data_IF_988283930165
#
_entry.id   IF_988283930165
#
_cell.length_a   1.000
_cell.length_b   1.000
_cell.length_c   1.000
_cell.angle_alpha   90.00
_cell.angle_beta   90.00
_cell.angle_gamma   90.00
#
_symmetry.space_group_name_H-M   'P 1'
#
loop_
_entity.id
_entity.type
_entity.pdbx_description
1 polymer ?
#
# COMPACT_ATOMS: atom_id res chain seq x y z
N UNK A 1 38.37 -25.64 10.68
CA UNK A 1 38.95 -24.65 11.71
C UNK A 1 39.12 -23.07 11.37
N UNK A 2 37.88 -22.53 12.02
CA UNK A 2 37.11 -22.51 13.04
C UNK A 2 35.53 -21.90 12.80
N UNK A 3 34.81 -23.14 13.03
CA UNK A 3 33.52 -21.93 12.84
C UNK A 3 32.98 -21.69 14.28
N UNK A 4 32.44 -20.57 14.53
CA UNK A 4 31.95 -20.26 15.99
C UNK A 4 30.65 -20.13 15.10
N UNK A 5 29.86 -21.40 15.80
CA UNK A 5 28.50 -21.46 15.95
C UNK A 5 28.12 -20.62 17.10
N UNK A 6 27.59 -19.80 16.81
CA UNK A 6 26.44 -19.10 18.18
C UNK A 6 25.17 -18.91 17.67
N UNK A 7 23.97 -19.97 18.38
CA UNK A 7 22.53 -19.79 18.38
C UNK A 7 21.95 -19.47 19.53
N UNK A 8 20.73 -19.20 19.11
CA UNK A 8 19.86 -17.93 20.22
C UNK A 8 19.82 -16.68 20.40
N UNK A 9 18.99 -16.05 20.31
CA UNK A 9 17.99 -15.84 20.44
C UNK A 9 16.98 -15.23 19.46
N UNK A 10 14.94 -15.40 19.43
CA UNK A 10 14.45 -14.65 18.28
C UNK A 10 14.00 -13.32 18.73
N UNK A 11 14.24 -12.53 17.99
CA UNK A 11 13.13 -11.09 17.23
C UNK A 11 13.61 -11.07 15.79
N UNK A 12 13.06 -11.30 15.09
CA UNK A 12 13.14 -10.38 13.76
C UNK A 12 14.14 -10.91 13.06
N UNK A 13 14.70 -11.75 12.67
CA UNK A 13 16.09 -11.37 11.42
C UNK A 13 15.67 -11.13 10.02
N UNK A 14 16.51 -9.90 9.60
CA UNK A 14 16.72 -10.30 8.28
C UNK A 14 17.42 -11.42 7.60
N UNK A 15 16.24 -12.05 6.82
CA UNK A 15 17.13 -13.64 6.31
C UNK A 15 18.17 -13.38 5.39
N UNK A 16 18.71 -13.84 5.45
CA UNK A 16 19.98 -13.82 4.36
C UNK A 16 19.94 -15.50 3.53
N UNK A 17 18.96 -15.34 2.32
CA UNK A 17 19.12 -15.88 1.41
C UNK A 17 20.07 -15.60 0.53
N UNK A 18 20.76 -17.02 0.28
CA UNK A 18 21.80 -16.72 -0.63
C UNK A 18 21.01 -17.43 -1.82
N UNK A 19 20.45 -16.92 -3.02
CA UNK A 19 20.24 -17.20 -4.39
C UNK A 19 21.47 -17.56 -4.93
N UNK A 20 22.28 -18.55 -5.06
CA UNK A 20 23.72 -19.18 -6.14
C UNK A 20 22.45 -18.80 -7.75
N UNK A 21 23.08 -17.79 -7.72
CA UNK A 21 22.98 -18.02 -9.69
C UNK A 21 24.22 -18.60 -10.07
N UNK A 22 23.76 -19.49 -10.55
CA UNK A 22 24.28 -20.29 -11.96
C UNK A 22 23.15 -21.29 -12.75
N UNK A 23 23.94 -21.27 -13.54
CA UNK A 23 22.88 -21.85 -14.78
C UNK A 23 21.68 -20.55 -15.40
N UNK A 24 21.74 -20.32 -16.68
CA UNK A 24 22.64 -21.17 -17.82
C UNK A 24 22.03 -20.65 -18.73
N UNK A 25 22.06 -19.93 -19.77
CA UNK A 25 21.43 -19.43 -21.25
C UNK A 25 20.97 -20.66 -21.93
N UNK A 26 19.93 -20.57 -22.32
CA UNK A 26 18.94 -20.89 -23.27
C UNK A 26 18.30 -19.91 -24.29
N UNK A 27 18.76 -19.63 -25.62
CA UNK A 27 17.92 -19.12 -26.34
C UNK A 27 16.59 -19.97 -27.21
N UNK A 28 15.60 -19.94 -28.07
CA UNK A 28 15.33 -20.19 -29.29
C UNK A 28 14.42 -19.49 -29.70
N UNK A 29 14.31 -19.21 -30.98
CA UNK A 29 13.48 -18.24 -31.67
C UNK A 29 12.09 -19.28 -32.44
N UNK A 30 11.59 -18.43 -32.58
CA UNK A 30 10.41 -18.30 -33.73
C UNK A 30 9.48 -19.40 -33.46
N UNK A 31 8.29 -19.30 -33.74
CA UNK A 31 7.19 -19.86 -35.00
C UNK A 31 5.34 -19.28 -34.46
N UNK A 32 4.80 -18.56 -36.12
CA UNK A 32 3.72 -17.84 -36.20
C UNK A 32 3.15 -19.22 -36.39
N UNK A 33 1.67 -19.44 -36.05
CA UNK A 33 0.57 -19.58 -36.84
C UNK A 33 -1.06 -19.48 -36.24
N UNK A 34 -1.36 -18.53 -37.65
CA UNK A 34 -3.22 -18.41 -37.36
C UNK A 34 -3.87 -19.81 -37.68
N UNK A 35 -5.07 -19.45 -36.92
CA UNK A 35 -6.18 -20.44 -37.04
C UNK A 35 -7.18 -19.23 -37.02
N UNK A 36 -8.16 -19.40 -37.78
CA UNK A 36 -9.63 -18.87 -37.99
C UNK A 36 -10.86 -19.58 -37.10
N UNK A 37 -11.48 -19.28 -36.73
CA UNK A 37 -12.62 -19.82 -36.78
C UNK A 37 -13.96 -19.55 -37.14
N UNK A 38 -14.81 -19.59 -38.07
CA UNK A 38 -16.16 -18.75 -38.58
C UNK A 38 -17.18 -19.63 -38.37
N UNK A 39 -18.41 -19.03 -37.58
CA UNK A 39 -19.41 -19.35 -37.64
C UNK A 39 -20.58 -19.02 -38.19
N UNK A 40 -21.19 -19.26 -38.81
CA UNK A 40 -22.48 -18.94 -39.32
C UNK A 40 -23.43 -17.64 -39.77
N UNK A 41 -24.27 -17.98 -41.22
CA UNK A 41 -25.05 -17.33 -41.67
C UNK A 41 -26.64 -17.72 -41.20
N UNK A 42 -27.96 -16.97 -41.64
CA UNK A 42 -27.88 -16.38 -42.70
C UNK A 42 -29.33 -15.14 -42.73
N UNK A 43 -29.42 -14.40 -43.34
CA UNK A 43 -30.27 -13.67 -44.36
C UNK A 43 -32.23 -13.45 -44.03
N UNK A 44 -32.63 -12.19 -43.69
CA UNK A 44 -33.89 -11.74 -44.51
C UNK A 44 -34.97 -12.02 -43.85
N UNK A 45 -36.35 -11.28 -44.23
CA UNK A 45 -36.60 -9.35 -44.26
C UNK A 45 -38.23 -9.28 -43.42
N UNK A 46 -38.45 -8.04 -44.32
CA UNK A 46 -39.38 -7.13 -43.68
C UNK A 46 -41.24 -7.41 -43.94
N UNK A 47 -42.16 -6.88 -43.44
CA UNK A 47 -42.21 -5.50 -43.31
C UNK A 47 -43.29 -5.09 -42.11
N UNK A 48 -44.21 -4.04 -41.96
CA UNK A 48 -45.48 -3.33 -41.48
C UNK A 48 -45.74 -2.55 -40.93
N UNK A 49 -46.03 -1.45 -40.95
CA UNK A 49 -46.90 -0.07 -40.95
C UNK A 49 -47.68 -0.26 -39.59
N UNK A 50 -47.84 0.30 -39.00
CA UNK A 50 -49.05 0.95 -38.32
C UNK A 50 -48.93 2.45 -37.51
N UNK A 51 -49.64 3.28 -37.55
CA UNK A 51 -49.67 4.61 -36.90
C UNK A 51 -50.30 5.37 -35.68
N UNK A 52 -49.78 6.04 -35.41
CA UNK A 52 -50.54 6.41 -34.06
C UNK A 52 -49.86 7.88 -33.88
N UNK A 53 -50.99 9.21 -33.89
CA UNK A 53 -51.01 10.24 -33.87
C UNK A 53 -51.10 10.88 -32.52
N UNK A 54 -50.37 11.07 -32.22
CA UNK A 54 -50.83 12.89 -30.46
C UNK A 54 -50.20 13.92 -31.10
N UNK A 55 -50.98 14.51 -31.46
CA UNK A 55 -51.34 16.33 -31.47
C UNK A 55 -50.37 17.32 -30.04
N UNK A 56 -49.74 18.05 -30.75
CA UNK A 56 -49.51 18.98 -29.54
C UNK A 56 -49.37 20.66 -30.72
N UNK A 57 -50.48 21.73 -30.67
CA UNK A 57 -50.00 22.52 -30.78
C UNK A 57 -49.19 23.42 -31.73
N UNK A 58 -50.05 24.01 -33.03
CA UNK A 58 -48.73 25.39 -33.32
C UNK A 58 -48.83 26.41 -33.15
N UNK A 59 -47.68 27.10 -32.68
CA UNK A 59 -47.32 28.59 -32.68
C UNK A 59 -46.75 29.04 -33.74
N UNK A 60 -46.52 30.41 -33.91
CA UNK A 60 -45.75 30.81 -35.62
C UNK A 60 -44.47 31.25 -35.27
N UNK A 61 -43.72 30.65 -35.92
CA UNK A 61 -42.14 31.36 -36.69
C UNK A 61 -42.53 32.74 -36.61
N UNK A 62 -41.48 32.86 -35.48
CA UNK A 62 -40.40 34.11 -36.39
C UNK A 62 -38.72 34.11 -36.59
N UNK A 63 -38.94 33.25 -37.71
CA UNK A 63 -37.35 33.52 -38.19
C UNK A 63 -36.77 34.96 -38.22
N UNK A 64 -35.89 35.28 -37.26
CA UNK A 64 -35.08 36.25 -37.23
C UNK A 64 -33.97 35.58 -37.41
N UNK A 65 -33.28 35.58 -39.13
CA UNK A 65 -32.19 35.30 -39.36
C UNK A 65 -30.82 36.21 -39.03
N UNK A 66 -30.53 35.36 -37.70
CA UNK A 66 -29.26 36.40 -37.33
C UNK A 66 -28.16 35.37 -37.52
N UNK A 67 -27.73 35.59 -39.09
CA UNK A 67 -26.49 35.00 -39.81
C UNK A 67 -25.00 35.51 -38.83
N UNK A 68 -24.91 35.07 -37.52
CA UNK A 68 -23.36 34.70 -36.63
C UNK A 68 -23.17 33.71 -37.27
N UNK A 69 -21.79 33.73 -38.49
CA UNK A 69 -20.91 32.79 -38.72
C UNK A 69 -20.11 32.69 -37.27
N UNK A 70 -20.61 31.92 -36.17
CA UNK A 70 -19.57 31.75 -35.53
C UNK A 70 -18.91 30.45 -35.96
N UNK A 71 -17.68 30.61 -36.36
CA UNK A 71 -16.52 29.76 -36.29
C UNK A 71 -16.50 29.21 -35.01
N UNK A 72 -16.72 28.83 -34.48
CA UNK A 72 -16.51 27.52 -33.52
C UNK A 72 -15.73 26.45 -34.05
N UNK A 73 -14.46 27.43 -34.43
CA UNK A 73 -13.53 26.15 -33.57
C UNK A 73 -12.74 26.10 -32.62
N UNK A 74 -13.40 25.10 -32.03
CA UNK A 74 -12.64 24.77 -30.63
C UNK A 74 -11.42 25.09 -30.79
N UNK A 75 -10.76 25.25 -29.65
CA UNK A 75 -9.23 25.33 -29.90
C UNK A 75 -8.92 23.29 -29.36
N UNK A 76 -7.79 23.78 -30.11
CA UNK A 76 -7.26 22.43 -30.23
C UNK A 76 -7.21 21.66 -28.75
N UNK A 77 -7.69 20.76 -27.68
CA UNK A 77 -7.58 20.44 -27.06
C UNK A 77 -5.83 20.24 -26.93
N UNK A 78 -5.60 21.14 -25.43
CA UNK A 78 -3.84 20.95 -25.66
C UNK A 78 -3.64 19.43 -25.47
N UNK A 79 -2.95 19.04 -25.77
CA UNK A 79 -2.12 17.93 -25.90
C UNK A 79 -2.09 17.27 -24.49
N UNK A 80 -2.68 16.51 -24.06
CA UNK A 80 -3.01 15.99 -22.74
C UNK A 80 -1.68 15.41 -21.87
N UNK A 81 -0.41 15.97 -21.97
CA UNK A 81 0.90 15.88 -21.28
C UNK A 81 -0.16 15.21 -19.87
N UNK A 82 0.72 14.14 -19.57
CA UNK A 82 0.09 13.06 -18.40
C UNK A 82 0.31 13.86 -17.21
N UNK A 83 -0.37 14.26 -16.38
CA UNK A 83 -0.31 14.82 -15.02
C UNK A 83 1.14 14.52 -14.42
N UNK A 84 1.97 15.08 -13.57
CA UNK A 84 3.14 15.41 -13.16
C UNK A 84 3.10 14.81 -11.97
N UNK A 85 3.49 13.91 -10.97
CA UNK A 85 3.36 13.84 -9.66
C UNK A 85 3.98 14.74 -8.90
N UNK A 86 3.57 15.16 -7.83
CA UNK A 86 3.90 16.15 -6.89
C UNK A 86 5.23 15.45 -6.52
N UNK A 87 6.40 16.43 -5.98
CA UNK A 87 7.04 15.66 -5.38
C UNK A 87 7.13 15.52 -4.05
N UNK A 88 7.89 14.85 -3.14
CA UNK A 88 7.92 14.51 -1.40
C UNK A 88 8.17 15.72 -1.20
N UNK A 89 7.50 16.63 -0.09
CA UNK A 89 7.50 18.01 0.51
C UNK A 89 8.79 18.12 1.67
N UNK A 90 9.96 18.90 0.94
CA UNK A 90 11.16 18.86 1.57
C UNK A 90 11.34 18.66 3.08
N UNK A 91 10.09 19.21 3.99
CA UNK A 91 9.94 19.15 5.07
C UNK A 91 9.50 18.23 5.84
N UNK A 92 9.32 17.27 4.71
CA UNK A 92 8.37 15.83 5.52
C UNK A 92 9.33 15.17 6.19
N UNK A 93 8.66 14.76 7.63
CA UNK A 93 9.14 14.03 8.44
C UNK A 93 9.55 12.83 8.39
N UNK A 94 10.76 12.18 8.60
CA UNK A 94 10.96 10.87 8.43
C UNK A 94 11.17 10.18 10.03
N UNK A 95 10.96 9.18 10.29
CA UNK A 95 11.34 8.56 11.43
C UNK A 95 11.45 6.46 11.02
N UNK A 96 12.85 6.37 10.85
CA UNK A 96 13.18 5.44 10.37
C UNK A 96 12.27 4.06 11.02
N UNK A 97 11.39 2.99 10.58
CA UNK A 97 10.76 1.56 11.07
C UNK A 97 9.49 2.56 11.64
N UNK A 98 9.20 3.69 11.41
CA UNK A 98 7.54 3.87 11.76
C UNK A 98 7.02 4.09 10.40
N UNK A 99 7.09 3.63 9.16
CA UNK A 99 6.49 3.69 7.55
C UNK A 99 5.32 3.60 7.56
N UNK A 100 4.68 3.43 8.77
CA UNK A 100 2.94 4.03 8.81
C UNK A 100 2.72 5.08 9.31
N UNK A 101 3.77 5.58 9.85
CA UNK A 101 3.52 7.30 10.27
C UNK A 101 3.96 7.96 9.63
N UNK A 102 4.84 7.98 9.00
CA UNK A 102 5.45 8.59 8.06
C UNK A 102 4.95 8.79 6.30
N UNK A 103 4.00 7.69 6.27
CA UNK A 103 3.26 7.81 5.30
C UNK A 103 1.65 8.21 5.51
N UNK A 104 1.31 8.08 6.90
CA UNK A 104 0.19 9.30 7.43
C UNK A 104 0.18 10.34 7.41
N UNK A 105 1.49 11.10 8.04
CA UNK A 105 1.67 12.57 7.64
C UNK A 105 1.88 12.93 5.92
N UNK A 106 2.58 12.34 5.05
CA UNK A 106 2.57 12.33 3.63
C UNK A 106 1.37 12.70 3.41
N UNK A 107 0.17 11.87 3.87
CA UNK A 107 -0.91 11.23 3.26
C UNK A 107 -2.26 13.06 4.10
N UNK A 108 -1.42 12.76 5.06
CA UNK A 108 -2.15 14.07 5.74
C UNK A 108 -2.10 15.20 4.73
N UNK A 109 -0.97 15.34 4.44
CA UNK A 109 -0.34 16.92 3.48
C UNK A 109 -1.02 16.33 2.22
N UNK A 110 -1.06 15.69 1.19
CA UNK A 110 -1.27 15.62 -0.06
C UNK A 110 -3.12 15.76 0.33
N UNK A 111 -3.71 14.99 1.28
CA UNK A 111 -5.63 15.20 1.40
C UNK A 111 -5.75 16.84 1.84
N UNK A 112 -5.33 17.45 1.88
CA UNK A 112 -5.35 18.80 2.40
C UNK A 112 -4.66 19.71 1.30
N UNK A 113 -4.34 19.05 0.06
CA UNK A 113 -4.22 19.87 -1.40
C UNK A 113 -5.08 19.43 -2.34
N UNK A 114 -5.71 20.52 -2.92
CA UNK A 114 -6.46 20.61 -4.16
C UNK A 114 -6.07 20.03 -5.25
N UNK A 115 -4.84 20.91 -5.65
CA UNK A 115 -3.96 20.47 -6.97
C UNK A 115 -3.98 19.11 -6.99
N UNK A 116 -3.49 18.53 -5.99
CA UNK A 116 -3.23 16.89 -6.22
C UNK A 116 -4.73 16.36 -5.79
N UNK A 117 -5.88 16.51 -5.37
CA UNK A 117 -7.11 15.58 -5.26
C UNK A 117 -8.02 16.15 -6.22
N UNK A 118 -7.38 17.28 -7.09
CA UNK A 118 -8.51 17.30 -8.18
C UNK A 118 -8.22 16.67 -9.65
N UNK A 119 -7.27 16.02 -9.64
CA UNK A 119 -6.40 14.95 -10.45
C UNK A 119 -5.87 13.55 -9.94
N UNK A 120 -5.89 13.31 -8.54
CA UNK A 120 -5.29 11.82 -7.97
C UNK A 120 -6.04 11.56 -6.96
N UNK A 121 -6.53 10.40 -7.20
CA UNK A 121 -7.35 9.54 -5.51
C UNK A 121 -5.38 9.06 -4.92
N UNK A 122 -5.55 9.83 -3.71
CA UNK A 122 -4.58 9.34 -2.40
C UNK A 122 -5.13 8.04 -1.55
N UNK A 123 -4.40 7.38 -1.91
CA UNK A 123 -4.26 5.79 -1.49
C UNK A 123 -3.11 5.70 -0.15
N UNK A 124 -3.00 4.67 0.54
CA UNK A 124 -2.34 4.00 1.00
C UNK A 124 -1.99 2.58 1.15
N UNK A 125 -0.83 2.10 0.84
CA UNK A 125 -0.81 0.66 0.67
C UNK A 125 0.37 0.09 2.19
N UNK A 126 -0.99 -1.12 2.63
CA UNK A 126 0.13 -1.92 3.84
C UNK A 126 0.98 -3.17 2.48
N UNK A 127 1.86 -3.47 3.25
CA UNK A 127 2.39 -4.48 2.29
C UNK A 127 2.93 -5.79 3.64
N UNK A 128 2.15 -6.79 3.62
CA UNK A 128 2.53 -7.62 4.41
C UNK A 128 2.37 -8.80 3.98
N UNK A 129 2.35 -9.95 4.72
CA UNK A 129 1.51 -11.25 4.86
C UNK A 129 1.59 -12.06 5.53
N UNK A 130 1.02 -13.52 6.08
CA UNK A 130 0.34 -13.92 7.35
C UNK A 130 1.34 -14.41 8.25
N UNK A 131 2.79 -14.13 7.40
CA UNK A 131 4.02 -14.76 8.18
C UNK A 131 4.57 -13.69 8.86
N UNK A 132 4.25 -12.31 8.31
CA UNK A 132 4.88 -11.06 8.52
C UNK A 132 6.50 -11.44 8.11
N UNK A 133 6.83 -11.61 6.85
CA UNK A 133 8.09 -12.12 6.36
C UNK A 133 7.83 -11.40 4.90
N UNK A 134 7.67 -10.48 4.73
CA UNK A 134 7.57 -10.12 2.95
C UNK A 134 9.19 -9.63 2.47
N UNK A 135 9.31 -10.29 1.55
CA UNK A 135 10.16 -9.75 0.62
C UNK A 135 10.50 -8.65 -0.22
N UNK A 136 11.11 -7.30 -0.11
CA UNK A 136 11.38 -6.33 -0.67
C UNK A 136 13.07 -5.89 -1.00
N UNK A 137 13.00 -5.69 -2.43
CA UNK A 137 14.47 -5.68 -2.69
C UNK A 137 14.40 -3.75 -2.86
N UNK A 138 15.47 -3.11 -2.99
CA UNK A 138 16.06 -1.67 -3.68
C UNK A 138 15.38 -1.17 -2.05
N UNK A 139 15.46 -1.44 -0.78
CA UNK A 139 15.24 -0.70 0.09
C UNK A 139 16.77 -0.24 0.81
N UNK A 140 16.68 0.74 1.64
CA UNK A 140 17.48 1.95 2.47
C UNK A 140 18.28 0.58 3.51
N UNK A 141 17.36 0.24 3.77
CA UNK A 141 18.22 -0.58 5.13
C UNK A 141 19.34 -1.55 4.64
N UNK A 142 19.38 -2.01 3.77
CA UNK A 142 20.44 -2.52 3.13
C UNK A 142 20.54 -2.76 1.65
N UNK A 143 21.35 -3.19 1.14
CA UNK A 143 21.72 -3.25 -0.69
C UNK A 143 20.76 -5.02 -1.07
N UNK A 144 20.34 -5.63 -1.98
CA UNK A 144 19.73 -6.42 -2.10
C UNK A 144 18.20 -6.52 -1.09
N UNK A 145 18.11 -7.40 -0.89
CA UNK A 145 16.92 -8.31 -0.03
C UNK A 145 16.70 -7.93 1.10
N UNK A 146 15.75 -7.46 1.46
CA UNK A 146 14.87 -6.98 2.97
C UNK A 146 14.01 -7.77 3.52
N UNK A 147 14.00 -8.45 4.59
CA UNK A 147 12.58 -9.25 4.51
C UNK A 147 11.97 -8.00 5.93
N UNK A 148 10.51 -7.78 5.60
CA UNK A 148 10.54 -6.49 6.83
C UNK A 148 8.88 -7.44 7.24
N UNK A 149 8.41 -7.23 8.30
CA UNK A 149 6.98 -7.79 9.03
C UNK A 149 6.03 -7.27 8.11
N UNK A 150 5.89 -5.93 7.98
CA UNK A 150 5.08 -5.02 6.48
C UNK A 150 5.41 -3.56 6.62
N UNK A 151 5.73 -3.13 5.47
CA UNK A 151 5.88 -1.76 4.82
C UNK A 151 4.56 -1.07 4.42
N UNK A 152 5.02 0.09 4.76
CA UNK A 152 4.03 1.14 4.25
C UNK A 152 4.11 1.87 3.22
N UNK A 153 3.15 2.09 1.83
CA UNK A 153 3.96 2.94 0.88
C UNK A 153 2.69 3.93 0.91
N UNK A 154 2.81 4.86 -0.02
CA UNK A 154 1.53 6.32 -0.78
C UNK A 154 1.37 6.07 -1.98
N UNK A 155 0.17 6.21 -2.19
CA UNK A 155 -0.05 5.81 -3.77
C UNK A 155 -0.34 7.17 -4.55
N UNK A 156 -0.24 7.67 -5.75
CA UNK A 156 -1.47 8.38 -6.32
C UNK A 156 -1.89 7.97 -7.86
N UNK A 157 -3.15 7.25 -7.89
CA UNK A 157 -3.92 7.14 -8.79
C UNK A 157 -4.52 8.30 -9.17
N UNK A 158 -4.20 8.22 -10.90
CA UNK A 158 -4.75 9.47 -11.43
C UNK A 158 -6.33 9.32 -11.79
N UNK A 159 -7.26 10.30 -11.81
CA UNK A 159 -8.69 9.84 -11.83
C UNK A 159 -9.25 9.77 -12.78
N UNK A 160 -10.22 9.14 -13.28
CA UNK A 160 -10.60 8.51 -14.34
C UNK A 160 -11.26 9.49 -14.74
N UNK A 161 -11.38 9.98 -15.98
CA UNK A 161 -12.51 11.12 -16.74
C UNK A 161 -13.51 10.34 -17.03
N UNK A 162 -14.80 10.63 -16.57
CA UNK A 162 -15.65 9.79 -16.95
C UNK A 162 -16.62 9.54 -18.04
N UNK A 163 -15.98 9.94 -19.41
CA UNK A 163 -16.15 9.94 -20.89
C UNK A 163 -15.29 9.76 -21.58
N UNK A 164 -13.94 9.04 -21.23
CA UNK A 164 -13.30 8.86 -21.89
C UNK A 164 -13.01 7.48 -22.35
N UNK A 165 -13.52 6.97 -23.63
CA UNK A 165 -13.49 6.12 -24.23
C UNK A 165 -11.97 5.80 -25.29
N UNK A 166 -10.93 5.16 -25.20
CA UNK A 166 -10.29 4.08 -25.58
C UNK A 166 -8.44 4.77 -25.65
N UNK A 167 -8.70 6.22 -24.73
CA UNK A 167 -6.86 6.23 -25.34
C UNK A 167 -6.25 5.97 -23.68
N UNK A 168 -6.23 5.24 -23.27
CA UNK A 168 -5.39 5.51 -22.05
C UNK A 168 -3.72 5.18 -21.72
N UNK A 169 -3.19 5.69 -23.22
CA UNK A 169 -2.19 5.81 -23.06
C UNK A 169 -1.60 6.92 -22.49
N UNK A 170 -1.02 6.99 -20.96
CA UNK A 170 -0.13 7.75 -20.56
C UNK A 170 -0.39 8.08 -18.89
N UNK A 171 -1.84 7.91 -18.34
CA UNK A 171 -1.83 7.90 -17.13
C UNK A 171 -0.80 6.80 -16.01
N UNK A 172 -0.11 7.36 -15.57
CA UNK A 172 0.71 6.27 -14.81
C UNK A 172 0.22 6.92 -13.17
N UNK A 173 0.38 5.33 -12.51
CA UNK A 173 0.26 6.04 -10.59
C UNK A 173 1.70 5.86 -10.41
N UNK A 174 1.55 6.44 -9.49
CA UNK A 174 2.91 7.19 -8.51
C UNK A 174 2.89 6.43 -7.18
N UNK A 175 4.09 6.14 -6.57
CA UNK A 175 4.82 5.24 -5.73
C UNK A 175 5.48 6.09 -4.91
N UNK A 176 4.91 6.41 -3.61
CA UNK A 176 5.89 7.35 -2.57
C UNK A 176 6.54 6.31 -1.11
N UNK A 177 7.63 6.06 -1.66
CA UNK A 177 8.09 5.03 -0.40
C UNK A 177 9.22 5.77 0.28
N UNK A 178 9.27 5.91 1.56
CA UNK A 178 10.81 6.48 1.79
C UNK A 178 12.09 6.06 2.52
N UNK A 179 11.55 4.52 2.19
CA UNK A 179 12.58 3.31 2.22
C UNK A 179 13.22 2.83 1.15
N UNK A 180 12.49 3.25 0.21
CA UNK A 180 13.33 2.59 -1.08
C UNK A 180 14.41 3.46 -1.59
N UNK A 181 15.71 2.37 -2.18
CA UNK A 181 16.44 3.19 -3.41
C UNK A 181 16.28 3.61 -4.52
N UNK A 182 15.17 3.85 -5.25
CA UNK A 182 14.63 3.92 -6.24
C UNK A 182 14.69 5.59 -5.80
N UNK A 183 13.93 6.17 -7.10
CA UNK A 183 13.84 7.30 -7.29
C UNK A 183 12.62 7.73 -6.12
N UNK A 184 12.49 8.92 -5.69
CA UNK A 184 10.89 8.95 -5.32
C UNK A 184 10.25 10.25 -5.45
N UNK A 185 9.37 10.75 -5.91
CA UNK A 185 8.45 9.22 -6.69
C UNK A 185 8.89 8.80 -7.71
N UNK A 186 8.33 7.48 -7.74
CA UNK A 186 8.20 6.60 -8.56
C UNK A 186 7.15 5.88 -9.54
N UNK A 187 7.11 5.94 -10.89
CA UNK A 187 6.32 4.80 -11.51
C UNK A 187 5.42 3.71 -10.42
N UNK A 188 4.35 3.24 -10.31
CA UNK A 188 3.76 1.88 -9.93
C UNK A 188 4.36 0.94 -10.69
N UNK A 189 4.72 1.07 -11.57
CA UNK A 189 5.43 0.08 -12.68
C UNK A 189 6.79 -0.64 -12.59
N UNK A 190 7.57 0.79 -12.24
CA UNK A 190 9.29 1.07 -11.96
C UNK A 190 9.51 -0.15 -10.28
N UNK A 191 8.04 0.79 -9.22
CA UNK A 191 8.61 0.15 -8.11
C UNK A 191 8.17 -1.29 -8.35
N UNK A 192 7.20 -2.04 -8.57
CA UNK A 192 6.78 -3.22 -8.45
C UNK A 192 7.92 -4.32 -9.07
N UNK A 193 8.64 -3.76 -10.80
CA UNK A 193 9.46 -4.70 -11.02
C UNK A 193 10.46 -4.20 -10.43
N UNK A 194 11.06 -3.26 -9.65
CA UNK A 194 12.43 -3.60 -8.97
C UNK A 194 12.39 -3.42 -7.59
N UNK A 195 11.27 -3.64 -6.96
CA UNK A 195 10.74 -3.83 -5.62
C UNK A 195 10.53 -5.39 -5.10
N UNK A 196 10.07 -6.19 -6.49
CA UNK A 196 9.10 -7.60 -6.22
C UNK A 196 9.47 -8.29 -7.57
N UNK A 197 10.99 -8.59 -8.37
CA UNK A 197 11.46 -8.59 -9.44
C UNK A 197 11.35 -10.38 -9.65
N UNK A 198 11.49 -11.17 -8.53
CA UNK A 198 11.52 -12.54 -8.58
C UNK A 198 10.37 -12.96 -7.37
N UNK A 199 9.09 -12.40 -7.23
CA UNK A 199 7.76 -12.44 -6.20
C UNK A 199 7.52 -13.71 -6.17
N UNK A 200 6.70 -14.16 -7.49
CA UNK A 200 6.49 -15.39 -7.66
C UNK A 200 7.23 -16.45 -7.72
N UNK A 201 8.79 -16.67 -8.04
CA UNK A 201 9.63 -17.69 -7.47
C UNK A 201 9.88 -17.59 -6.03
N UNK A 202 9.04 -16.67 -5.39
CA UNK A 202 9.50 -16.77 -3.55
C UNK A 202 8.82 -18.04 -3.09
N UNK A 203 8.84 -18.44 -1.94
CA UNK A 203 8.10 -19.40 -0.92
C UNK A 203 6.98 -18.40 -0.34
N UNK A 204 5.52 -19.17 -0.45
CA UNK A 204 4.49 -18.14 0.33
C UNK A 204 4.65 -17.99 1.35
N UNK A 205 5.64 -17.81 2.11
CA UNK A 205 5.95 -17.24 3.37
C UNK A 205 6.47 -16.21 3.28
N UNK A 206 7.16 -15.84 1.94
CA UNK A 206 8.41 -14.36 1.34
C UNK A 206 6.86 -13.87 0.36
N UNK A 207 5.73 -14.21 0.31
CA UNK A 207 5.15 -13.36 -0.87
C UNK A 207 4.14 -12.52 -0.32
N UNK A 208 4.76 -10.99 -1.10
CA UNK A 208 3.74 -9.93 -0.44
C UNK A 208 2.58 -9.94 -0.81
N UNK A 209 1.24 -9.31 0.08
CA UNK A 209 0.10 -9.45 -0.20
C UNK A 209 0.03 -7.47 0.21
N UNK A 210 -0.99 -6.86 -0.44
CA UNK A 210 -1.16 -5.54 -0.54
C UNK A 210 -2.77 -4.66 -0.25
N UNK A 211 -3.01 -4.50 1.23
CA UNK A 211 -4.03 -3.67 1.50
C UNK A 211 -3.75 -1.89 1.02
N UNK A 212 -4.24 -1.84 0.02
CA UNK A 212 -4.52 -0.70 -0.59
C UNK A 212 -6.10 -0.18 0.30
N UNK A 213 -6.24 1.12 0.78
CA UNK A 213 -6.78 1.67 1.48
C UNK A 213 -6.90 3.38 1.20
N UNK A 214 -8.16 3.88 0.91
CA UNK A 214 -8.05 5.20 0.56
C UNK A 214 -7.62 6.19 1.91
N UNK A 215 -7.09 7.23 1.48
CA UNK A 215 -6.19 7.93 2.17
C UNK A 215 -7.18 8.81 3.42
N UNK A 216 -8.63 9.30 3.07
CA UNK A 216 -9.66 9.53 3.94
C UNK A 216 -9.75 8.64 4.72
N UNK A 217 -9.69 7.58 4.14
CA UNK A 217 -10.34 6.35 5.45
C UNK A 217 -9.09 5.74 6.35
N UNK A 218 -8.17 6.01 5.73
CA UNK A 218 -6.87 5.87 6.75
C UNK A 218 -6.27 6.74 7.53
N UNK A 219 -6.52 7.99 7.78
CA UNK A 219 -6.24 9.01 8.02
C UNK A 219 -7.44 9.75 9.18
N UNK A 220 -8.77 8.61 8.80
CA UNK A 220 -9.44 8.96 9.84
C UNK A 220 -9.78 7.48 11.00
N UNK A 221 -9.23 6.57 10.71
CA UNK A 221 -9.07 4.88 11.83
C UNK A 221 -8.13 4.51 12.24
N UNK A 222 -7.31 4.97 11.57
CA UNK A 222 -5.93 4.68 12.07
C UNK A 222 -5.49 5.37 13.48
N UNK A 223 -4.93 4.26 14.07
CA UNK A 223 -4.12 4.62 15.29
C UNK A 223 -3.21 3.28 15.54
N UNK A 224 -1.84 4.46 16.26
CA UNK A 224 -0.90 3.62 16.94
C UNK A 224 -0.49 4.10 18.09
N UNK A 225 -0.28 3.35 19.38
CA UNK A 225 0.20 3.76 20.69
C UNK A 225 1.69 3.16 20.33
N UNK A 226 2.44 3.02 19.74
CA UNK A 226 3.94 2.48 18.86
C UNK A 226 4.21 1.40 20.13
N UNK A 227 3.39 0.72 20.73
CA UNK A 227 3.23 -0.47 21.85
C UNK A 227 4.18 -1.49 21.21
N UNK A 228 3.75 -1.81 19.55
CA UNK A 228 4.41 -2.86 18.76
C UNK A 228 6.12 -2.75 18.53
N UNK A 229 6.34 -1.08 18.78
CA UNK A 229 7.43 -1.04 18.98
C UNK A 229 8.41 -1.22 20.06
N UNK A 230 8.14 -1.60 21.24
CA UNK A 230 8.59 -1.91 22.78
C UNK A 230 9.33 -2.99 22.34
N UNK A 231 10.92 -2.68 22.92
CA UNK A 231 11.38 -4.36 23.07
C UNK A 231 11.09 -5.14 24.28
N UNK A 232 10.97 -6.32 24.17
CA UNK A 232 10.98 -6.96 25.68
C UNK A 232 12.11 -7.09 26.60
N UNK A 233 12.04 -6.74 27.32
CA UNK A 233 12.83 -6.54 28.47
C UNK A 233 13.63 -7.23 28.83
N UNK A 234 13.62 -8.76 27.94
CA UNK A 234 13.95 -9.93 28.46
C UNK A 234 15.48 -10.55 28.07
N UNK A 235 16.25 -9.38 27.68
CA UNK A 235 18.13 -9.67 27.13
C UNK A 235 18.98 -8.89 28.31
N UNK A 236 18.54 -8.96 29.38
CA UNK A 236 19.16 -8.31 30.65
C UNK A 236 19.30 -8.99 32.05
N UNK A 237 19.47 -10.14 32.28
CA UNK A 237 19.79 -10.65 33.22
C UNK A 237 20.76 -12.44 32.97
N UNK A 238 22.18 -11.98 32.25
CA UNK A 238 23.17 -12.73 32.47
C UNK A 238 23.78 -12.47 33.32
N UNK A 239 23.45 -12.69 34.43
CA UNK A 239 24.04 -13.25 35.64
C UNK A 239 24.91 -14.10 35.52
N UNK A 240 26.10 -13.86 34.86
CA UNK A 240 27.39 -14.48 34.93
C UNK A 240 28.06 -14.06 36.76
N UNK A 241 27.96 -14.89 37.26
CA UNK A 241 28.36 -14.97 38.77
C UNK A 241 28.95 -16.63 39.01
N UNK A 242 30.27 -16.76 38.58
CA UNK A 242 30.95 -17.65 38.91
C UNK A 242 31.44 -17.25 40.63
N UNK A 243 31.41 -18.25 41.06
CA UNK A 243 31.53 -17.98 42.51
C UNK A 243 31.50 -16.96 44.27
N UNK A 244 30.31 -17.96 44.75
CA UNK A 244 30.20 -18.51 45.77
C UNK A 244 30.56 -17.13 47.14
N UNK A 245 29.60 -16.83 48.15
CA UNK A 245 29.55 -17.67 49.50
C UNK A 245 27.91 -17.07 50.05
N UNK A 246 27.46 -18.21 50.76
CA UNK A 246 26.43 -18.31 51.62
C UNK A 246 26.53 -16.68 52.58
N UNK A 247 25.69 -16.25 53.20
CA UNK A 247 25.41 -16.04 54.49
C UNK A 247 24.22 -15.18 54.58
N UNK A 248 22.93 -15.37 55.35
CA UNK A 248 21.83 -14.69 55.30
C UNK A 248 21.61 -13.51 56.10
N UNK A 249 20.73 -13.06 55.46
CA UNK A 249 20.25 -12.05 56.64
C UNK A 249 18.63 -11.50 55.85
N UNK A 250 17.56 -11.80 57.12
CA UNK A 250 16.24 -11.18 56.92
C UNK A 250 16.00 -10.04 57.39
N UNK A 251 15.83 -8.51 57.04
CA UNK A 251 15.12 -7.77 57.23
C UNK A 251 15.87 -6.56 56.58
N UNK A 252 15.10 -6.42 55.08
CA UNK A 252 15.34 -4.88 54.96
C UNK A 252 13.68 -4.55 53.99
N UNK A 253 13.07 -3.53 54.41
CA UNK A 253 11.70 -2.85 53.79
C UNK A 253 11.62 -2.80 52.24
N UNK A 254 10.33 -3.68 52.12
CA UNK A 254 9.97 -3.67 50.64
C UNK A 254 9.76 -1.89 50.93
N UNK A 255 10.58 -1.26 49.40
CA UNK A 255 9.92 0.03 48.82
C UNK A 255 9.17 -0.11 47.80
N UNK A 256 7.78 -0.11 48.09
CA UNK A 256 6.47 0.29 46.71
C UNK A 256 6.92 0.63 45.76
N UNK A 257 7.07 -0.78 45.00
CA UNK A 257 6.90 -0.91 43.44
C UNK A 257 6.40 0.19 42.97
N UNK A 258 5.87 1.47 42.27
CA UNK A 258 5.68 2.22 41.94
C UNK A 258 6.93 3.25 41.29
N UNK A 259 7.70 2.21 40.31
CA UNK A 259 8.24 2.63 39.34
C UNK A 259 7.64 3.33 38.31
N UNK A 260 7.76 4.26 37.85
CA UNK A 260 7.58 4.71 36.54
C UNK A 260 7.82 4.57 35.57
N UNK A 261 6.88 4.07 34.30
CA UNK A 261 7.50 2.90 33.31
C UNK A 261 8.04 4.39 32.37
N UNK A 262 10.00 5.06 33.14
CA UNK A 262 10.16 5.73 32.45
C UNK A 262 11.90 5.29 30.98
N UNK A 263 11.80 3.70 31.08
CA UNK A 263 12.95 3.17 30.58
C UNK A 263 12.33 2.07 29.85
N UNK A 264 11.23 2.41 28.72
CA UNK A 264 10.78 1.29 27.65
C UNK A 264 11.96 1.39 26.75
N UNK A 265 12.05 0.34 26.41
CA UNK A 265 12.98 0.38 25.60
C UNK A 265 12.55 0.26 24.10
N UNK A 266 12.52 0.94 23.31
CA UNK A 266 12.11 1.75 22.10
C UNK A 266 13.13 0.64 20.98
N UNK A 267 12.47 -0.57 19.95
CA UNK A 267 13.59 -1.22 19.04
C UNK A 267 13.94 -0.14 17.82
N UNK A 268 13.37 0.98 17.92
CA UNK A 268 14.38 1.78 17.18
C UNK A 268 13.21 3.39 17.70
N UNK A 269 14.44 4.21 17.70
CA UNK A 269 13.91 5.67 18.25
C UNK A 269 12.24 6.09 17.79
N UNK A 270 11.32 6.61 18.78
CA UNK A 270 10.16 7.12 18.40
C UNK A 270 10.11 8.40 17.46
N UNK A 271 9.31 8.44 16.63
CA UNK A 271 9.03 9.71 16.35
C UNK A 271 8.99 10.95 17.35
N UNK A 272 9.39 12.29 17.38
CA UNK A 272 9.16 13.55 18.71
C UNK A 272 7.69 13.62 18.43
N UNK A 273 6.42 13.59 18.02
CA UNK A 273 5.46 13.96 18.31
C UNK A 273 5.16 12.99 18.57
N UNK A 274 3.28 13.59 18.92
CA UNK A 274 2.16 12.64 19.81
C UNK A 274 1.74 11.19 18.81
N UNK A 275 1.57 10.12 19.69
CA UNK A 275 0.90 8.94 19.11
C UNK A 275 0.00 9.34 17.85
N UNK A 276 0.25 8.80 17.27
CA UNK A 276 -1.32 9.20 15.99
C UNK A 276 -2.61 8.46 16.09
N UNK A 277 -3.71 9.17 16.79
CA UNK A 277 -4.89 8.66 16.46
C UNK A 277 -6.03 9.39 15.23
N UNK A 278 -6.44 8.91 14.66
CA UNK A 278 -7.39 9.36 13.38
C UNK A 278 -8.50 9.62 14.31
N UNK A 279 -9.26 10.37 14.38
CA UNK A 279 -10.79 11.29 14.37
C UNK A 279 -11.76 10.00 14.81
N UNK A 280 -11.76 9.49 14.21
CA UNK A 280 -13.02 8.18 14.13
C UNK A 280 -12.40 7.27 15.09
N UNK A 281 -11.48 6.56 14.97
CA UNK A 281 -10.43 6.12 16.24
C UNK A 281 -10.35 6.42 17.66
N UNK A 282 -10.18 7.68 17.31
CA UNK A 282 -10.63 8.31 18.86
C UNK A 282 -11.77 8.31 19.50
N UNK A 283 -12.99 8.67 18.65
CA UNK A 283 -14.30 8.57 19.08
C UNK A 283 -14.45 6.97 19.15
N UNK A 284 -13.99 5.74 18.92
CA UNK A 284 -14.44 4.43 19.20
C UNK A 284 -13.40 3.91 20.47
N UNK A 285 -12.61 5.45 21.31
CA UNK A 285 -11.17 4.82 22.14
C UNK A 285 -10.67 3.84 21.90
N UNK A 286 -10.32 4.05 20.33
CA UNK A 286 -9.10 2.70 19.77
C UNK A 286 -7.39 3.29 20.16
N UNK A 287 -6.59 2.72 20.97
CA UNK A 287 -5.50 2.99 20.91
C UNK A 287 -4.68 3.07 20.37
N UNK A 288 -5.07 1.95 19.77
CA UNK A 288 -3.79 0.84 18.66
C UNK A 288 -4.76 -0.39 17.51
N UNK A 289 -4.29 0.14 16.28
CA UNK A 289 -5.34 -0.92 15.48
C UNK A 289 -4.45 -1.49 14.13
N UNK A 290 -3.43 -0.70 14.35
CA UNK A 290 -2.03 -1.04 13.14
C UNK A 290 -1.97 -2.72 12.81
N UNK A 291 -1.74 -3.22 14.04
CA UNK A 291 -1.18 -4.74 13.70
C UNK A 291 -2.53 -5.83 13.06
N UNK A 292 -3.71 -5.07 13.83
CA UNK A 292 -5.21 -6.07 13.60
C UNK A 292 -6.14 -5.61 12.09
N UNK A 293 -6.29 -4.51 11.83
CA UNK A 293 -6.89 -3.91 11.31
C UNK A 293 -6.13 -3.20 10.33
N UNK A 294 -5.27 -2.78 9.84
CA UNK A 294 -4.12 -2.30 8.62
C UNK A 294 -2.87 -3.61 8.45
N UNK A 295 -2.29 -4.04 9.01
CA UNK A 295 -1.61 -5.06 8.54
C UNK A 295 -1.58 -6.57 8.12
N UNK A 296 -2.98 -7.00 8.77
CA UNK A 296 -3.60 -8.09 8.86
C UNK A 296 -4.37 -8.35 7.33
N UNK A 297 -3.70 -9.56 6.78
CA UNK A 297 -3.79 -9.63 4.93
C UNK A 297 -4.99 -10.50 4.63
N UNK A 298 -5.83 -11.30 5.94
CA UNK A 298 -6.55 -11.90 5.56
C UNK A 298 -8.05 -11.41 5.27
N UNK A 299 -8.53 -11.52 4.00
CA UNK A 299 -10.01 -11.84 4.18
C UNK A 299 -10.82 -12.43 5.05
N UNK A 300 -11.61 -12.21 5.44
CA UNK A 300 -12.80 -12.73 6.61
C UNK A 300 -13.90 -13.45 5.34
N UNK A 301 -13.10 -14.41 4.83
CA UNK A 301 -13.90 -14.91 3.93
C UNK A 301 -13.75 -16.47 4.45
N UNK A 302 -13.10 -17.42 5.20
CA UNK A 302 -13.28 -18.14 5.16
C UNK A 302 -14.15 -18.78 6.69
N UNK A 303 -15.38 -18.86 6.55
CA UNK A 303 -16.13 -19.24 7.54
C UNK A 303 -15.75 -20.63 8.58
N UNK A 304 -14.81 -20.39 9.84
CA UNK A 304 -14.51 -21.29 10.89
C UNK A 304 -15.61 -20.48 11.94
N UNK A 305 -16.82 -21.32 12.22
CA UNK A 305 -17.35 -21.15 13.79
C UNK A 305 -16.96 -20.54 14.69
N UNK A 306 -15.82 -19.56 14.82
CA UNK A 306 -15.44 -19.34 15.97
C UNK A 306 -15.86 -17.77 15.97
N UNK A 307 -16.70 -17.64 17.26
CA UNK A 307 -17.02 -16.05 17.45
C UNK A 307 -15.77 -15.09 17.91
N UNK A 308 -15.14 -14.83 16.91
CA UNK A 308 -14.36 -13.91 17.22
C UNK A 308 -14.91 -12.63 17.13
N UNK A 309 -15.07 -11.52 17.68
CA UNK A 309 -15.43 -10.47 17.11
C UNK A 309 -14.30 -9.89 16.14
N UNK A 310 -15.01 -10.14 14.77
CA UNK A 310 -15.29 -9.25 13.69
C UNK A 310 -14.61 -7.96 13.60
N UNK A 311 -13.17 -8.00 13.29
CA UNK A 311 -12.25 -7.08 13.48
C UNK A 311 -12.54 -6.27 12.44
N UNK A 312 -12.74 -5.13 12.69
CA UNK A 312 -12.53 -4.22 11.17
C UNK A 312 -11.81 -3.47 11.13
N UNK A 313 -11.83 -4.12 9.20
CA UNK A 313 -10.47 -3.74 8.04
C UNK A 313 -10.91 -2.67 7.27
N UNK A 314 -9.81 -2.08 7.07
CA UNK A 314 -10.40 -1.10 5.73
C UNK A 314 -9.20 -1.15 4.27
N UNK A 315 -10.03 -0.86 3.77
CA UNK A 315 -9.64 -1.10 2.32
C UNK A 315 -9.32 -2.51 1.68
N UNK A 316 -8.89 -2.97 0.42
CA UNK A 316 -9.07 -4.36 0.12
C UNK A 316 -7.75 -4.35 -0.20
N UNK A 317 -7.66 -6.01 0.23
CA UNK A 317 -6.45 -6.84 0.06
C UNK A 317 -6.20 -7.37 -1.24
N UNK A 318 -5.02 -7.20 -2.06
CA UNK A 318 -4.70 -7.90 -3.32
C UNK A 318 -3.48 -8.61 -3.07
N UNK A 319 -3.35 -9.56 -4.25
CA UNK A 319 -2.08 -10.08 -4.40
C UNK A 319 -1.22 -10.08 -5.41
N UNK A 320 -0.34 -9.75 -6.01
CA UNK A 320 0.69 -8.77 -6.59
C UNK A 320 0.11 -8.82 -7.51
N UNK A 321 -0.48 -9.47 -8.57
CA UNK A 321 -0.66 -9.20 -9.81
C UNK A 321 -2.12 -8.74 -9.77
N UNK A 322 -3.45 -8.62 -8.90
CA UNK A 322 -4.27 -7.30 -8.16
C UNK A 322 -3.71 -6.08 -7.86
N UNK A 323 -2.36 -5.98 -6.99
CA UNK A 323 -1.98 -4.87 -6.98
C UNK A 323 -1.74 -4.01 -8.28
N UNK A 324 -0.83 -4.53 -8.85
CA UNK A 324 -0.53 -4.25 -10.63
C UNK A 324 -1.68 -4.20 -11.42
N UNK A 325 -2.62 -4.79 -11.39
CA UNK A 325 -3.78 -4.20 -12.16
C UNK A 325 -4.55 -3.33 -11.63
N UNK A 326 -5.27 -2.94 -10.63
CA UNK A 326 -4.94 -1.60 -9.70
C UNK A 326 -4.66 -0.47 -10.33
N UNK A 327 -3.38 -0.75 -9.73
CA UNK A 327 -2.30 0.68 -10.20
C UNK A 327 -2.65 0.33 -11.93
N UNK A 328 -3.00 -0.41 -12.93
CA UNK A 328 -3.18 0.28 -13.95
C UNK A 328 -4.63 0.67 -14.29
N UNK A 329 -5.47 0.30 -13.44
CA UNK A 329 -6.86 0.40 -13.75
C UNK A 329 -7.66 2.18 -13.56
#
# INVERSE_FOLDING_TARGET
MNSVLLRKQWSKFVLVCHLDSDLGTFGCMVSSHTLLHRHCFPFLPHPCHFLTSIIVASLPCTIISFHRRCNMHSPPLPDRVAPIPPQVPPDSVYTRCYCEENIYLLATEFEARRDIKDRWEVCVAFISNAGKTVALWNQTARPGLVVWDYHVILLLRPWQAKNETADRKGAASWVYDFDTQLPTPCTAQEYIAWTFPIHGQLPEEYQSFFRVIPAPTYLSNFASDRSHMLGDDHDDVSIYNPEGRDHGNPNTDMPSLVKEREDARYISPPPGYPAICGPRAKEKGVKTNLMEAFVRMNNTGCRTECKIEEVETYGQVLDLEGFRAWCHA
#
